data_IF_213521837656
#
_entry.id   IF_213521837656
#
_cell.length_a   1.000
_cell.length_b   1.000
_cell.length_c   1.000
_cell.angle_alpha   90.00
_cell.angle_beta   90.00
_cell.angle_gamma   90.00
#
_symmetry.space_group_name_H-M   'P 1'
#
loop_
_entity.id
_entity.type
_entity.pdbx_description
1 polymer ?
#
# COMPACT_ATOMS: atom_id res chain seq x y z
N UNK A 1 1.03 1.11 21.12
CA UNK A 1 -0.35 0.43 21.13
C UNK A 1 -1.64 -0.43 21.72
N UNK A 2 -0.47 -2.08 21.76
CA UNK A 2 -1.13 -2.83 22.98
C UNK A 2 -1.62 -2.78 24.22
N UNK A 3 -0.91 -1.87 25.27
CA UNK A 3 -0.92 -1.09 26.36
C UNK A 3 -2.16 -0.35 26.14
N UNK A 4 -2.72 0.59 25.25
CA UNK A 4 -4.09 1.23 25.36
C UNK A 4 -4.88 0.72 25.52
N UNK A 5 -5.06 -0.46 24.54
CA UNK A 5 -6.15 -1.52 24.00
C UNK A 5 -6.26 -2.43 25.88
N UNK A 6 -5.59 -2.86 26.68
CA UNK A 6 -5.52 -3.32 27.84
C UNK A 6 -6.11 -2.54 29.02
N UNK A 7 -6.11 -1.31 28.68
CA UNK A 7 -6.56 0.20 29.31
C UNK A 7 -8.04 -0.22 29.28
N UNK A 8 -8.58 -0.12 27.73
CA UNK A 8 -9.95 0.43 27.59
C UNK A 8 -10.86 -0.65 27.41
N UNK A 9 -10.37 -1.87 27.45
CA UNK A 9 -10.79 -3.39 27.19
C UNK A 9 -12.52 -3.10 27.83
N UNK A 10 -12.78 -2.66 28.90
CA UNK A 10 -13.78 -2.74 29.79
C UNK A 10 -14.79 -1.70 29.54
N UNK A 11 -14.28 -0.56 28.83
CA UNK A 11 -15.24 1.00 28.45
C UNK A 11 -15.63 0.62 27.61
N UNK A 12 -14.87 -0.38 26.21
CA UNK A 12 -14.79 0.01 25.28
C UNK A 12 -15.55 -1.35 24.35
N UNK A 13 -16.11 -2.40 25.62
CA UNK A 13 -16.64 -3.40 24.87
C UNK A 13 -18.13 -3.52 24.29
N UNK A 14 -18.73 -2.47 24.47
CA UNK A 14 -19.67 -2.18 23.00
C UNK A 14 -19.52 -1.24 21.94
N UNK A 15 -18.58 -0.52 22.04
CA UNK A 15 -18.53 0.64 20.97
C UNK A 15 -17.60 -0.42 19.91
N UNK A 16 -17.99 0.30 18.47
CA UNK A 16 -17.01 0.48 17.40
C UNK A 16 -15.27 0.68 17.67
N UNK A 17 -14.75 0.11 17.64
CA UNK A 17 -12.84 0.77 17.39
C UNK A 17 -12.46 0.59 16.29
N UNK A 18 -11.72 1.53 15.92
CA UNK A 18 -11.08 1.55 14.66
C UNK A 18 -9.52 1.63 14.95
N UNK A 19 -8.64 0.57 14.63
CA UNK A 19 -7.59 -0.01 14.91
C UNK A 19 -6.97 -0.11 13.88
N UNK A 20 -5.53 0.51 14.07
CA UNK A 20 -4.85 0.24 12.87
C UNK A 20 -3.67 -0.44 12.52
N UNK A 21 -4.30 -2.20 13.48
CA UNK A 21 -3.92 -3.15 13.38
C UNK A 21 -5.01 -4.24 13.40
N UNK A 22 -5.20 -5.15 12.61
CA UNK A 22 -6.16 -6.39 12.55
C UNK A 22 -5.80 -7.50 13.03
N UNK A 23 -4.65 -7.68 13.74
CA UNK A 23 -4.40 -8.73 14.39
C UNK A 23 -5.08 -9.43 15.25
N UNK A 24 -6.02 -10.46 15.02
CA UNK A 24 -6.63 -11.15 16.12
C UNK A 24 -6.40 -11.73 17.47
N UNK A 25 -4.62 -11.66 17.40
CA UNK A 25 -4.10 -12.13 18.71
C UNK A 25 -4.01 -10.90 19.28
N UNK A 26 -3.82 -9.53 18.90
CA UNK A 26 -4.05 -8.42 19.48
C UNK A 26 -5.32 -8.05 20.40
N UNK A 27 -6.71 -8.79 20.48
CA UNK A 27 -7.96 -8.65 20.63
C UNK A 27 -9.11 -8.00 19.65
N UNK A 28 -8.61 -7.95 17.84
CA UNK A 28 -9.34 -7.35 17.14
C UNK A 28 -10.30 -8.31 17.02
N UNK A 29 -11.71 -7.92 17.01
CA UNK A 29 -13.02 -8.48 16.63
C UNK A 29 -13.54 -8.45 15.64
N UNK A 30 -13.49 -9.40 14.07
CA UNK A 30 -14.21 -9.76 13.22
C UNK A 30 -15.25 -9.42 13.55
N UNK A 31 -16.41 -8.31 12.62
CA UNK A 31 -17.83 -8.19 12.39
C UNK A 31 -17.99 -7.32 13.50
N UNK A 32 -17.01 -6.60 14.43
CA UNK A 32 -17.47 -5.27 15.66
C UNK A 32 -16.58 -4.05 15.25
N UNK A 33 -15.06 -4.62 15.04
CA UNK A 33 -14.10 -3.94 15.17
C UNK A 33 -13.79 -3.45 13.36
N UNK A 34 -13.33 -2.34 13.52
CA UNK A 34 -12.71 -2.08 11.99
C UNK A 34 -11.37 -1.63 11.97
N UNK A 35 -10.51 -1.33 10.74
CA UNK A 35 -9.62 -1.15 10.50
C UNK A 35 -9.41 -0.04 9.78
N UNK A 36 -8.34 0.79 10.39
CA UNK A 36 -8.12 1.81 9.74
C UNK A 36 -6.98 1.87 9.22
N UNK A 37 -7.17 2.23 7.84
CA UNK A 37 -6.30 2.15 6.91
C UNK A 37 -5.31 3.15 6.89
N UNK A 38 -3.53 2.84 7.35
CA UNK A 38 -2.75 4.15 6.98
C UNK A 38 -2.91 4.70 5.69
N UNK A 39 -2.79 5.82 5.54
CA UNK A 39 -3.17 7.01 4.19
C UNK A 39 -1.25 7.31 4.93
N UNK A 40 -0.92 7.45 3.34
CA UNK A 40 0.01 8.39 3.49
C UNK A 40 -0.03 10.21 2.90
N UNK A 41 -0.05 10.86 3.79
CA UNK A 41 -0.43 12.06 3.65
C UNK A 41 0.60 13.41 3.69
N UNK A 42 0.41 13.24 1.86
CA UNK A 42 1.83 14.04 1.40
C UNK A 42 2.19 15.49 2.27
N UNK A 43 1.10 16.21 1.91
CA UNK A 43 0.81 17.69 2.46
C UNK A 43 -0.44 18.08 3.33
N UNK A 44 -0.62 18.53 4.38
CA UNK A 44 -1.66 18.60 5.24
C UNK A 44 -2.17 19.67 4.90
N UNK A 45 -1.94 20.64 3.98
CA UNK A 45 -2.13 21.97 3.59
C UNK A 45 -3.17 21.70 2.10
N UNK A 46 -3.05 20.88 1.67
CA UNK A 46 -3.89 20.14 0.15
C UNK A 46 -3.58 18.39 0.55
N UNK A 47 -4.63 17.57 0.93
CA UNK A 47 -4.69 16.60 1.25
C UNK A 47 -5.15 15.58 -0.33
N UNK A 48 -5.85 16.64 -0.97
CA UNK A 48 -6.07 16.01 -2.33
C UNK A 48 -5.47 16.52 -3.74
N UNK A 49 -4.33 16.77 -3.39
CA UNK A 49 -3.23 17.43 -4.62
C UNK A 49 -2.65 15.76 -4.88
N UNK A 50 -2.53 15.57 -6.16
CA UNK A 50 -2.05 14.64 -6.68
C UNK A 50 -3.16 13.29 -6.92
N UNK A 51 -4.44 13.15 -6.30
CA UNK A 51 -5.70 12.46 -6.60
C UNK A 51 -5.91 12.51 -7.84
N UNK A 52 -6.09 11.01 -8.33
CA UNK A 52 -6.16 10.71 -9.57
C UNK A 52 -5.23 10.06 -10.44
N UNK A 53 -5.18 9.22 -11.33
CA UNK A 53 -4.10 8.36 -12.23
C UNK A 53 -5.53 8.98 -13.82
N UNK A 54 -4.69 8.37 -14.74
CA UNK A 54 -4.79 8.38 -16.08
C UNK A 54 -6.01 8.15 -16.23
N UNK A 55 -7.09 7.83 -17.22
CA UNK A 55 -8.17 7.12 -18.20
C UNK A 55 -7.52 5.99 -18.18
N UNK A 56 -8.31 4.53 -18.11
CA UNK A 56 -8.00 3.02 -18.86
C UNK A 56 -7.06 3.43 -19.56
N UNK A 57 -7.55 3.93 -20.80
CA UNK A 57 -7.06 3.65 -21.91
C UNK A 57 -5.75 4.78 -22.36
N UNK A 58 -5.15 5.54 -21.37
CA UNK A 58 -3.76 6.05 -21.68
C UNK A 58 -3.11 5.73 -20.59
N UNK A 59 -2.99 4.44 -20.25
CA UNK A 59 -2.05 3.45 -19.24
C UNK A 59 -1.90 2.07 -20.23
N UNK A 60 -0.51 2.72 -20.70
CA UNK A 60 0.33 1.82 -21.42
C UNK A 60 1.29 1.39 -20.36
N UNK A 61 1.30 1.19 -19.36
CA UNK A 61 1.80 0.28 -18.53
C UNK A 61 0.54 -0.58 -18.14
N UNK A 62 1.28 -1.82 -17.78
CA UNK A 62 0.43 -3.19 -17.64
C UNK A 62 0.39 -2.96 -15.75
N UNK A 63 1.47 -3.60 -15.39
CA UNK A 63 1.70 -4.12 -13.73
C UNK A 63 3.00 -2.75 -13.53
N UNK A 64 2.73 -2.42 -12.13
CA UNK A 64 3.38 -1.95 -11.75
C UNK A 64 3.38 -2.74 -10.10
N UNK A 65 4.79 -3.01 -10.28
CA UNK A 65 5.54 -3.28 -8.39
C UNK A 65 6.92 -2.15 -7.70
N UNK A 66 6.50 -2.29 -6.84
CA UNK A 66 7.37 -0.95 -5.76
C UNK A 66 7.93 -2.20 -4.58
N UNK A 67 9.70 -2.77 -4.96
CA UNK A 67 9.59 -3.58 -3.82
C UNK A 67 10.20 -1.74 -3.16
N UNK A 68 9.27 -1.87 -1.63
CA UNK A 68 9.88 -1.06 -1.07
C UNK A 68 11.03 -1.32 -0.56
N UNK A 69 11.09 -1.35 1.39
CA UNK A 69 12.31 -1.77 1.76
C UNK A 69 12.61 -3.10 1.80
N UNK A 70 13.64 -3.78 1.18
CA UNK A 70 13.58 -4.90 1.42
C UNK A 70 14.32 -6.37 2.28
N UNK A 71 12.39 -6.51 2.66
CA UNK A 71 12.29 -7.21 4.28
C UNK A 71 11.05 -8.18 3.60
N UNK A 72 11.70 -9.48 2.71
CA UNK A 72 10.76 -10.49 2.45
C UNK A 72 11.14 -10.79 0.96
N UNK A 73 11.55 -12.81 1.53
CA UNK A 73 12.19 -13.29 0.13
C UNK A 73 11.15 -13.57 -1.08
N UNK A 74 9.90 -13.01 -1.07
CA UNK A 74 8.70 -13.02 -2.00
C UNK A 74 9.69 -11.58 -2.71
N UNK A 75 9.90 -10.73 -1.98
CA UNK A 75 10.17 -9.51 -2.99
C UNK A 75 11.61 -9.74 -3.93
N UNK A 76 12.28 -10.47 -3.22
CA UNK A 76 13.53 -10.72 -4.17
C UNK A 76 13.70 -11.76 -5.52
N UNK A 77 12.61 -12.58 -5.35
CA UNK A 77 12.05 -13.44 -6.02
C UNK A 77 11.46 -13.22 -7.28
N UNK A 78 10.58 -11.69 -6.89
CA UNK A 78 9.82 -10.91 -7.78
C UNK A 78 10.87 -10.20 -8.91
N UNK A 79 11.64 -9.68 -7.85
CA UNK A 79 12.58 -8.68 -8.78
C UNK A 79 13.24 -9.50 -9.48
N UNK A 80 13.61 -10.43 -9.32
CA UNK A 80 15.04 -11.66 -10.08
C UNK A 80 13.96 -12.37 -11.15
N UNK A 81 12.85 -12.49 -11.41
CA UNK A 81 11.92 -12.91 -12.23
C UNK A 81 11.36 -12.39 -13.11
N UNK A 82 11.30 -10.92 -12.97
CA UNK A 82 10.35 -9.98 -13.76
C UNK A 82 11.41 -8.54 -13.74
N UNK A 83 12.32 -8.30 -13.08
CA UNK A 83 13.62 -7.35 -13.66
C UNK A 83 13.86 -7.39 -15.33
N UNK A 84 13.21 -6.54 -15.89
CA UNK A 84 13.92 -6.37 -17.17
C UNK A 84 13.26 -7.57 -18.01
N UNK A 85 12.51 -8.83 -17.60
CA UNK A 85 11.84 -9.05 -18.46
C UNK A 85 10.95 -8.67 -19.40
N UNK A 86 9.54 -7.72 -19.13
CA UNK A 86 8.53 -7.67 -19.73
C UNK A 86 9.24 -5.79 -19.90
N UNK A 87 8.58 -5.51 -21.16
CA UNK A 87 8.41 -3.98 -20.83
C UNK A 87 7.22 -3.46 -20.62
N UNK A 88 6.03 -4.27 -20.37
CA UNK A 88 4.46 -3.83 -19.80
C UNK A 88 4.47 -3.78 -18.94
N UNK A 89 5.84 -4.54 -17.69
CA UNK A 89 5.65 -5.09 -16.38
C UNK A 89 6.88 -3.83 -15.48
N UNK A 90 6.45 -3.18 -14.77
CA UNK A 90 7.61 -1.99 -14.37
C UNK A 90 7.58 -2.57 -13.04
N UNK A 91 8.81 -3.70 -12.91
CA UNK A 91 8.97 -3.26 -11.37
C UNK A 91 10.48 -2.76 -10.81
N UNK A 92 10.38 -1.74 -10.12
CA UNK A 92 11.46 -1.24 -9.36
C UNK A 92 11.61 -1.73 -8.26
N UNK A 93 12.97 -1.99 -7.56
CA UNK A 93 13.43 -2.41 -6.85
C UNK A 93 13.36 -1.14 -5.60
N UNK A 94 14.23 -0.84 -4.18
CA UNK A 94 14.07 0.45 -3.45
C UNK A 94 14.54 1.76 -4.05
N UNK A 95 13.44 2.67 -4.49
CA UNK A 95 13.64 3.56 -4.93
C UNK A 95 14.43 4.43 -3.74
N UNK A 96 15.85 5.31 -4.52
CA UNK A 96 16.17 6.43 -3.26
C UNK A 96 15.39 7.13 -3.00
N UNK A 97 14.91 8.29 -1.78
CA UNK A 97 14.22 8.90 -1.26
C UNK A 97 13.91 10.62 -1.47
N UNK A 98 14.27 10.30 -3.04
CA UNK A 98 14.68 11.68 -3.64
C UNK A 98 13.65 12.08 -4.44
N UNK A 99 13.23 13.75 -4.48
CA UNK A 99 12.20 14.05 -5.43
C UNK A 99 12.33 13.65 -6.68
N UNK A 100 13.17 13.33 -7.11
CA UNK A 100 12.90 12.80 -8.71
C UNK A 100 12.55 11.22 -8.49
N UNK A 101 12.82 10.14 -7.93
CA UNK A 101 12.19 9.00 -7.81
C UNK A 101 11.23 9.11 -7.49
N UNK A 102 10.02 9.98 -6.43
CA UNK A 102 9.53 10.21 -6.22
C UNK A 102 7.78 10.56 -7.34
N UNK A 103 8.74 11.77 -7.81
CA UNK A 103 8.09 12.01 -8.97
C UNK A 103 7.55 11.13 -9.84
N UNK A 104 9.22 10.51 -10.44
CA UNK A 104 8.45 8.93 -11.41
C UNK A 104 7.78 7.81 -10.94
N UNK A 105 8.07 7.82 -9.48
CA UNK A 105 6.99 7.03 -9.04
C UNK A 105 5.58 6.89 -8.84
N UNK A 106 5.47 8.51 -9.00
CA UNK A 106 3.72 8.92 -9.41
C UNK A 106 3.65 8.42 -10.85
N UNK A 107 4.88 9.12 -11.55
CA UNK A 107 4.19 8.74 -12.74
C UNK A 107 3.73 7.80 -13.60
N UNK A 108 4.62 6.64 -12.76
CA UNK A 108 3.98 4.83 -13.19
C UNK A 108 2.90 4.76 -12.38
N UNK A 109 2.52 5.07 -11.09
CA UNK A 109 1.29 4.88 -10.46
C UNK A 109 0.40 5.63 -11.51
N UNK A 110 0.25 6.15 -11.76
CA UNK A 110 -0.43 7.50 -12.73
C UNK A 110 -1.00 6.32 -13.96
N UNK A 111 0.08 5.78 -14.88
CA UNK A 111 0.38 5.64 -16.07
C UNK A 111 -0.46 3.47 -15.94
N UNK A 112 -0.11 3.07 -14.82
CA UNK A 112 -0.19 1.84 -14.68
C UNK A 112 -1.71 0.91 -14.37
N UNK A 113 -1.96 0.21 -15.15
CA UNK A 113 -3.62 -0.59 -15.25
C UNK A 113 -3.41 -1.49 -13.43
N UNK A 114 -2.56 -2.43 -13.38
CA UNK A 114 -2.56 -3.46 -12.18
C UNK A 114 -1.38 -2.81 -11.28
N UNK A 115 -1.68 -2.15 -10.15
CA UNK A 115 -0.80 -2.32 -8.99
C UNK A 115 -0.49 -3.68 -8.22
N UNK A 116 0.53 -4.44 -8.09
CA UNK A 116 1.00 -5.22 -7.70
C UNK A 116 1.24 -5.18 -6.26
N UNK A 117 0.78 -5.53 -5.15
CA UNK A 117 1.47 -5.81 -3.64
C UNK A 117 1.56 -6.98 -2.97
N UNK A 118 2.71 -7.31 -3.24
CA UNK A 118 3.81 -8.78 -2.52
C UNK A 118 3.39 -8.45 -1.35
N UNK A 119 3.25 -9.56 -0.54
CA UNK A 119 3.05 -9.56 0.81
C UNK A 119 4.85 -9.35 1.19
N UNK A 120 4.71 -8.70 1.98
CA UNK A 120 6.35 -7.82 2.68
C UNK A 120 5.99 -7.86 4.36
N UNK A 121 7.18 -7.36 5.65
CA UNK A 121 7.23 -7.78 6.44
C UNK A 121 6.33 -6.45 7.09
N UNK A 122 5.94 -5.18 6.49
CA UNK A 122 4.84 -4.38 6.56
C UNK A 122 3.85 -5.04 7.08
N UNK A 123 3.10 -4.99 7.91
CA UNK A 123 1.78 -5.34 8.14
C UNK A 123 0.49 -4.48 7.51
N UNK A 124 1.30 -3.54 7.39
CA UNK A 124 0.33 -2.25 7.26
C UNK A 124 1.05 -1.14 5.93
N UNK A 125 1.01 -1.45 4.57
CA UNK A 125 1.89 -0.49 3.72
C UNK A 125 0.84 0.28 3.59
N UNK A 126 0.78 1.86 3.28
CA UNK A 126 0.04 3.02 2.46
C UNK A 126 -0.15 2.64 1.37
N UNK A 127 0.79 1.71 0.53
CA UNK A 127 0.70 1.49 -0.96
C UNK A 127 -0.43 0.70 -1.24
N UNK A 128 -1.38 0.41 -0.48
CA UNK A 128 -2.80 -0.12 -0.52
C UNK A 128 -3.40 0.84 -1.14
N UNK A 129 -3.73 1.57 -0.28
CA UNK A 129 -4.56 3.07 -0.38
C UNK A 129 -4.22 4.06 -1.58
N UNK A 130 -2.57 3.84 -1.54
CA UNK A 130 -2.21 4.66 -2.71
C UNK A 130 -2.73 4.40 -4.13
N UNK A 131 -2.64 3.02 -4.38
CA UNK A 131 -3.19 1.71 -5.53
C UNK A 131 -4.99 2.60 -5.82
N UNK A 132 -5.41 2.29 -5.00
CA UNK A 132 -6.99 2.86 -5.06
C UNK A 132 -7.18 4.42 -4.89
N UNK A 133 -6.59 5.36 -4.91
CA UNK A 133 -6.23 6.74 -5.26
C UNK A 133 -6.04 6.90 -6.33
N UNK A 134 -5.38 6.05 -7.04
CA UNK A 134 -4.78 6.19 -8.57
C UNK A 134 -6.08 5.33 -9.41
N UNK A 135 -6.64 4.87 -8.58
CA UNK A 135 -7.88 4.23 -9.69
C UNK A 135 -6.89 2.95 -10.22
N UNK A 136 -6.25 2.31 -9.74
CA UNK A 136 -5.63 1.15 -10.30
C UNK A 136 -6.07 -0.44 -9.48
N UNK A 137 -6.39 -1.30 -10.57
CA UNK A 137 -6.45 -2.77 -10.18
C UNK A 137 -5.46 -3.27 -8.86
N UNK A 138 -5.99 -3.46 -7.64
CA UNK A 138 -5.13 -3.71 -6.69
C UNK A 138 -4.78 -5.38 -7.14
N UNK A 139 -3.48 -6.06 -7.10
CA UNK A 139 -3.26 -7.39 -7.38
C UNK A 139 -2.96 -7.70 -5.75
N UNK A 140 -2.47 -8.96 -4.96
CA UNK A 140 -2.55 -8.90 -3.81
C UNK A 140 -1.75 -10.75 -4.17
N UNK A 141 -0.68 -10.30 -4.12
CA UNK A 141 0.12 -11.14 -4.11
C UNK A 141 0.62 -12.54 -2.36
N UNK A 142 0.15 -13.23 -1.59
CA UNK A 142 0.68 -13.62 -1.03
C UNK A 142 1.41 -14.86 -0.47
#
# INVERSE_FOLDING_TARGET
>A
MLQAMKLTKDLMGTCIRSLCNSNLAGGFKIGKDTTLPATYIRSAEDPVKDLGGNPPSQRPILAFFFAGGMHGSLRLILIQHWHDKDPDMKIFGPMASDIVSKASYRTYMKSNKYFICARGYEVFSPQIVESIYFQCVLVIMN
#
